data_IF_386644119156
#
_entry.id   IF_386644119156
#
_cell.length_a   1.000
_cell.length_b   1.000
_cell.length_c   1.000
_cell.angle_alpha   90.00
_cell.angle_beta   90.00
_cell.angle_gamma   90.00
#
_symmetry.space_group_name_H-M   'P 1'
#
loop_
_entity.id
_entity.type
_entity.pdbx_description
1 polymer ?
#
# COMPACT_ATOMS: atom_id res chain seq x y z
N UNK A 1 -2.70 29.44 -4.92
CA UNK A 1 -4.19 29.12 -5.37
C UNK A 1 -4.32 28.68 -4.01
N UNK A 2 -5.70 29.64 -3.89
CA UNK A 2 -6.09 29.09 -2.34
C UNK A 2 -7.73 27.62 -2.89
N UNK A 3 -7.70 26.61 -2.14
CA UNK A 3 -8.14 25.48 -2.68
C UNK A 3 -9.82 25.88 -2.12
N UNK A 4 -10.74 25.75 -2.65
CA UNK A 4 -12.24 25.64 -2.54
C UNK A 4 -12.98 25.78 -0.92
N UNK A 5 -12.01 24.66 -0.26
CA UNK A 5 -12.17 23.54 0.95
C UNK A 5 -11.34 23.76 1.62
N UNK A 6 -10.17 24.76 1.35
CA UNK A 6 -8.55 24.83 2.52
C UNK A 6 -9.16 25.17 3.83
N UNK A 7 -10.00 26.06 4.41
CA UNK A 7 -10.52 26.29 6.03
C UNK A 7 -10.79 24.39 6.16
N UNK A 8 -11.83 24.27 5.77
CA UNK A 8 -12.26 22.52 6.41
C UNK A 8 -10.98 21.72 6.62
N UNK A 9 -10.17 21.35 5.54
CA UNK A 9 -8.90 20.70 5.42
C UNK A 9 -7.96 21.21 6.05
N UNK A 10 -7.61 22.34 6.40
CA UNK A 10 -7.20 22.76 7.65
C UNK A 10 -7.44 22.13 9.11
N UNK A 11 -8.74 22.44 9.50
CA UNK A 11 -9.37 22.01 11.09
C UNK A 11 -9.25 20.51 10.72
N UNK A 12 -9.56 19.37 9.72
CA UNK A 12 -9.50 18.11 9.74
C UNK A 12 -8.02 17.71 9.86
N UNK A 13 -7.03 17.91 8.98
CA UNK A 13 -5.58 17.72 9.14
C UNK A 13 -5.18 18.32 10.61
N UNK A 14 -5.59 19.28 11.21
CA UNK A 14 -4.98 19.64 12.92
C UNK A 14 -5.91 18.56 13.72
N UNK A 15 -7.30 18.16 13.50
CA UNK A 15 -7.74 16.95 14.35
C UNK A 15 -6.86 15.85 14.21
N UNK A 16 -6.71 15.53 13.21
CA UNK A 16 -5.99 14.07 12.32
C UNK A 16 -4.65 14.08 12.96
N UNK A 17 -3.85 14.57 12.88
CA UNK A 17 -2.46 14.81 13.26
C UNK A 17 -2.20 14.96 14.69
N UNK A 18 -3.29 15.32 15.55
CA UNK A 18 -3.69 15.60 17.08
C UNK A 18 -3.66 13.94 16.87
N UNK A 19 -4.61 13.19 16.73
CA UNK A 19 -5.08 11.83 17.28
C UNK A 19 -4.02 11.48 16.48
N UNK A 20 -3.15 10.87 15.53
CA UNK A 20 -2.75 9.86 14.96
C UNK A 20 -1.31 10.26 15.02
N UNK A 21 -1.04 11.18 15.86
CA UNK A 21 0.58 11.95 15.82
C UNK A 21 1.88 10.51 15.87
N UNK A 22 1.83 9.97 16.73
CA UNK A 22 2.42 8.23 17.06
C UNK A 22 2.72 8.06 15.67
N UNK A 23 1.08 7.38 15.12
CA UNK A 23 1.02 6.57 13.84
C UNK A 23 1.52 7.23 12.90
N UNK A 24 1.45 8.83 12.63
CA UNK A 24 2.14 9.30 11.69
C UNK A 24 3.72 9.80 11.39
N UNK A 25 3.99 10.01 12.65
CA UNK A 25 5.84 9.78 13.14
C UNK A 25 6.18 8.59 12.24
N UNK A 26 5.73 7.43 12.90
CA UNK A 26 6.12 6.00 13.11
C UNK A 26 5.95 6.06 11.33
N UNK A 27 4.49 5.71 10.26
CA UNK A 27 4.82 6.11 8.92
C UNK A 27 5.83 6.82 8.29
N UNK A 28 5.83 7.95 8.61
CA UNK A 28 7.33 8.41 7.80
C UNK A 28 8.59 8.38 8.12
N UNK A 29 8.66 8.00 9.42
CA UNK A 29 10.07 7.11 9.62
C UNK A 29 10.35 5.80 8.48
N UNK A 30 9.13 5.06 8.64
CA UNK A 30 9.24 3.56 7.82
C UNK A 30 8.88 3.91 6.56
N UNK A 31 8.51 5.01 5.54
CA UNK A 31 8.86 5.51 4.63
C UNK A 31 10.23 6.21 4.28
N UNK A 32 10.58 7.20 4.80
CA UNK A 32 12.35 7.06 5.03
C UNK A 32 13.27 5.98 5.11
N UNK A 33 12.50 5.15 5.56
CA UNK A 33 13.27 3.32 5.35
C UNK A 33 13.29 3.06 3.86
N UNK A 34 12.17 2.67 3.51
CA UNK A 34 12.09 2.56 2.05
C UNK A 34 12.22 3.48 1.00
N UNK A 35 12.01 4.95 1.07
CA UNK A 35 13.16 5.86 0.61
C UNK A 35 14.42 5.48 0.23
N UNK A 36 15.24 5.20 1.38
CA UNK A 36 16.54 5.03 1.34
C UNK A 36 16.82 3.70 0.95
N UNK A 37 16.15 2.18 0.99
CA UNK A 37 16.10 1.09 0.11
C UNK A 37 16.17 1.61 -1.39
N UNK A 38 15.37 2.11 -1.86
CA UNK A 38 15.08 2.80 -3.35
C UNK A 38 16.56 3.24 -3.56
N UNK A 39 16.78 4.72 -2.99
CA UNK A 39 18.19 5.44 -3.58
C UNK A 39 19.22 4.48 -3.29
N UNK A 40 19.74 3.64 -2.32
CA UNK A 40 21.19 2.88 -2.68
C UNK A 40 21.05 1.58 -3.36
N UNK A 41 19.68 1.50 -3.95
CA UNK A 41 19.46 0.58 -5.02
C UNK A 41 19.18 1.00 -6.43
N UNK A 42 19.22 2.41 -7.03
CA UNK A 42 19.15 2.96 -7.87
C UNK A 42 20.32 3.34 -8.98
N UNK A 43 21.46 3.24 -8.78
CA UNK A 43 22.29 2.80 -9.52
C UNK A 43 22.97 1.80 -9.46
N UNK A 44 22.70 0.69 -8.91
CA UNK A 44 23.29 -1.01 -8.92
C UNK A 44 22.74 -1.49 -9.47
N UNK A 45 21.39 -1.49 -10.12
CA UNK A 45 20.27 -2.02 -11.25
C UNK A 45 20.51 -1.31 -12.29
N UNK A 46 20.84 -2.34 -12.94
CA UNK A 46 20.75 -1.73 -14.62
C UNK A 46 19.50 -1.72 -15.09
N UNK A 47 19.36 -0.82 -16.34
CA UNK A 47 18.32 -1.08 -17.12
C UNK A 47 17.54 -2.75 -18.40
N UNK A 48 18.92 -3.30 -18.00
CA UNK A 48 19.06 -4.65 -19.01
C UNK A 48 19.03 -5.67 -18.07
N UNK A 49 19.23 -5.00 -16.47
CA UNK A 49 18.88 -6.47 -15.58
C UNK A 49 17.11 -6.60 -14.91
N UNK A 50 16.95 -7.39 -16.52
CA UNK A 50 15.11 -7.97 -15.74
C UNK A 50 15.24 -8.88 -14.78
N UNK A 51 14.09 -9.32 -13.83
CA UNK A 51 13.03 -8.28 -13.48
C UNK A 51 13.65 -7.47 -12.78
N UNK A 52 14.80 -7.47 -11.83
CA UNK A 52 15.30 -6.41 -10.68
C UNK A 52 14.60 -5.17 -11.28
N UNK A 53 15.03 -4.35 -12.58
CA UNK A 53 14.61 -2.97 -13.37
C UNK A 53 13.26 -2.58 -13.06
N UNK A 54 12.70 -3.66 -13.57
CA UNK A 54 11.02 -3.45 -13.77
C UNK A 54 10.20 -3.02 -12.23
N UNK A 55 10.88 -4.25 -11.24
CA UNK A 55 10.53 -3.40 -10.28
C UNK A 55 10.74 -2.61 -9.13
N UNK A 56 12.17 -2.57 -9.75
CA UNK A 56 12.86 -0.89 -8.96
C UNK A 56 11.80 -0.10 -9.32
N UNK A 57 11.25 0.35 -10.38
CA UNK A 57 10.55 1.25 -11.54
C UNK A 57 9.39 1.35 -10.60
N UNK A 58 8.94 0.31 -10.54
CA UNK A 58 7.29 -0.40 -9.64
C UNK A 58 7.55 0.40 -8.51
N UNK A 59 8.06 -0.06 -7.74
CA UNK A 59 8.30 -0.01 -6.63
C UNK A 59 8.48 1.62 -5.98
N UNK A 60 9.50 2.54 -6.88
CA UNK A 60 9.97 3.91 -6.71
C UNK A 60 8.56 5.04 -6.83
N UNK A 61 7.86 4.45 -7.81
CA UNK A 61 6.31 5.01 -8.24
C UNK A 61 5.46 5.15 -7.27
N UNK A 62 5.41 4.62 -5.62
CA UNK A 62 4.84 3.93 -4.82
C UNK A 62 5.14 4.90 -3.89
N UNK A 63 6.53 5.59 -3.69
CA UNK A 63 6.51 6.51 -2.97
C UNK A 63 5.65 7.53 -2.58
N UNK A 64 5.53 8.56 -3.72
CA UNK A 64 4.90 9.78 -3.92
C UNK A 64 3.53 9.82 -3.68
N UNK A 65 2.91 8.34 -3.65
CA UNK A 65 1.70 8.14 -4.15
C UNK A 65 1.39 7.58 -2.11
N UNK A 66 2.43 6.76 -1.76
CA UNK A 66 2.36 6.95 -0.31
C UNK A 66 2.44 8.38 0.22
N UNK A 67 3.19 9.10 -0.06
CA UNK A 67 3.01 10.58 0.47
C UNK A 67 1.72 11.33 0.36
N UNK A 68 1.38 10.89 -0.87
CA UNK A 68 -0.43 11.63 -0.90
C UNK A 68 -1.27 10.81 -0.66
N UNK A 69 -1.76 9.92 -0.13
CA UNK A 69 -2.09 8.88 0.42
C UNK A 69 -2.26 9.62 2.11
N UNK A 70 -1.64 9.35 2.25
CA UNK A 70 -1.33 9.90 3.87
C UNK A 70 -1.70 11.21 3.64
N UNK A 71 -1.72 12.25 2.92
CA UNK A 71 -1.91 13.67 3.00
C UNK A 71 -3.34 13.65 2.62
N UNK A 72 -3.86 13.22 1.70
CA UNK A 72 -5.65 13.11 1.49
C UNK A 72 -6.29 12.49 2.66
N UNK A 73 -5.88 11.55 3.90
CA UNK A 73 -6.27 11.00 4.49
C UNK A 73 -6.84 12.06 5.96
N UNK A 74 -5.25 12.77 5.90
CA UNK A 74 -5.03 13.33 6.62
C UNK A 74 -5.78 14.98 6.59
N UNK A 75 -6.21 15.27 5.40
CA UNK A 75 -7.55 16.08 4.99
C UNK A 75 -8.52 15.47 5.00
N UNK A 76 -9.00 14.73 5.13
CA UNK A 76 -9.99 14.19 4.92
C UNK A 76 -10.66 13.54 3.30
N UNK A 77 -9.95 13.10 2.45
CA UNK A 77 -10.02 13.07 1.04
C UNK A 77 -10.21 11.31 1.27
N UNK A 78 -10.84 10.62 2.00
CA UNK A 78 -10.84 9.00 2.34
C UNK A 78 -10.24 8.23 0.97
N UNK A 79 -11.46 8.67 0.03
CA UNK A 79 -11.59 7.79 -1.42
C UNK A 79 -10.23 8.18 -2.07
N UNK A 80 -9.93 9.26 -2.24
CA UNK A 80 -8.56 9.80 -3.18
C UNK A 80 -7.57 9.16 -2.33
N UNK A 81 -7.58 9.07 -0.96
CA UNK A 81 -6.06 7.99 -0.42
C UNK A 81 -6.42 6.66 -0.80
N UNK A 82 -7.68 6.03 -0.77
CA UNK A 82 -7.74 4.80 -1.02
C UNK A 82 -7.20 4.23 -2.59
N UNK A 83 -7.29 5.13 -3.64
CA UNK A 83 -7.29 5.37 -4.76
C UNK A 83 -5.89 5.21 -4.96
N UNK A 84 -5.14 5.92 -4.10
CA UNK A 84 -3.18 5.75 -4.34
C UNK A 84 -2.73 4.56 -3.41
N UNK A 85 -3.42 4.29 -2.63
CA UNK A 85 -2.69 2.96 -1.90
C UNK A 85 -3.35 1.62 -3.04
N UNK A 86 -4.35 2.03 -4.05
CA UNK A 86 -4.43 0.68 -4.52
C UNK A 86 -3.47 1.01 -5.58
N UNK A 87 -2.75 1.91 -6.48
CA UNK A 87 -2.08 1.79 -7.06
C UNK A 87 -0.64 1.21 -6.69
N UNK A 88 -0.56 1.72 -5.31
CA UNK A 88 0.41 1.50 -4.73
C UNK A 88 0.56 -0.11 -4.80
N UNK A 89 -0.37 -0.95 -4.19
CA UNK A 89 -0.90 -2.21 -3.93
C UNK A 89 -0.71 -3.13 -5.32
N UNK A 90 -1.11 -2.35 -6.51
CA UNK A 90 -1.08 -2.78 -8.06
C UNK A 90 0.54 -3.46 -8.09
N UNK A 91 1.06 -2.33 -8.19
CA UNK A 91 2.54 -2.22 -8.62
C UNK A 91 3.38 -3.48 -7.23
N UNK A 92 3.14 -3.45 -6.07
CA UNK A 92 3.50 -4.29 -5.03
C UNK A 92 3.61 -5.77 -5.60
N UNK A 93 2.12 -5.97 -6.21
CA UNK A 93 1.40 -7.21 -6.51
C UNK A 93 2.34 -7.87 -7.76
N UNK A 94 2.73 -6.76 -8.45
CA UNK A 94 3.05 -6.98 -9.85
C UNK A 94 4.70 -7.08 -9.29
N UNK A 95 4.89 -6.77 -8.65
CA UNK A 95 6.71 -6.78 -8.38
C UNK A 95 7.01 -7.87 -7.95
N UNK A 96 5.97 -8.47 -6.93
CA UNK A 96 5.96 -10.09 -6.17
C UNK A 96 5.82 -10.71 -7.41
N UNK A 97 4.39 -10.49 -8.50
CA UNK A 97 4.76 -11.57 -9.29
C UNK A 97 6.60 -11.58 -10.27
N UNK A 98 6.50 -11.01 -10.94
CA UNK A 98 7.33 -11.01 -11.95
C UNK A 98 9.16 -11.47 -11.09
N UNK A 99 8.88 -11.37 -9.81
CA UNK A 99 9.94 -12.08 -9.19
C UNK A 99 9.42 -13.17 -9.08
N UNK A 100 8.50 -13.85 -8.64
CA UNK A 100 8.08 -14.99 -8.68
C UNK A 100 8.37 -15.82 -10.21
N UNK A 101 7.75 -15.30 -11.27
CA UNK A 101 7.70 -15.66 -12.52
C UNK A 101 8.07 -14.94 -13.37
N UNK A 102 9.51 -14.48 -13.49
CA UNK A 102 10.39 -14.20 -14.24
C UNK A 102 9.30 -13.57 -16.10
N UNK A 103 9.26 -15.02 -16.30
CA UNK A 103 8.68 -14.65 -17.75
C UNK A 103 7.73 -14.22 -18.01
N UNK A 104 6.90 -13.71 -17.20
CA UNK A 104 5.53 -12.74 -17.52
C UNK A 104 6.04 -11.09 -17.23
N UNK A 105 7.03 -11.28 -16.64
CA UNK A 105 7.43 -9.40 -16.76
C UNK A 105 7.85 -9.20 -18.25
N UNK A 106 8.51 -10.23 -19.37
CA UNK A 106 9.08 -9.97 -20.74
C UNK A 106 7.75 -9.66 -21.43
N UNK A 107 6.19 -10.40 -20.92
CA UNK A 107 5.34 -10.67 -21.71
C UNK A 107 4.12 -9.28 -21.36
N UNK A 108 4.59 -8.56 -20.06
CA UNK A 108 3.89 -7.27 -19.58
C UNK A 108 4.85 -6.32 -20.63
N UNK A 109 6.24 -6.55 -20.81
CA UNK A 109 6.94 -4.96 -21.31
C UNK A 109 6.67 -5.31 -22.93
N UNK A 110 6.61 -6.40 -23.54
CA UNK A 110 6.21 -6.85 -24.67
C UNK A 110 4.88 -6.59 -25.16
N UNK A 111 3.95 -6.92 -24.55
CA UNK A 111 2.21 -6.68 -24.56
C UNK A 111 1.71 -5.16 -24.43
N UNK A 112 0.52 -4.89 -24.81
CA UNK A 112 0.18 -3.16 -24.19
C UNK A 112 -0.71 -3.44 -22.67
N UNK A 113 -0.35 -2.74 -21.76
CA UNK A 113 -1.18 -3.00 -20.20
C UNK A 113 -2.27 -3.53 -20.49
N UNK A 114 -3.22 -3.12 -20.88
CA UNK A 114 -4.52 -3.58 -21.54
C UNK A 114 -4.60 -5.28 -21.37
N UNK A 115 -3.98 -5.69 -22.47
CA UNK A 115 -3.89 -6.88 -23.06
C UNK A 115 -3.40 -7.73 -21.78
N UNK A 116 -1.73 -7.49 -21.08
CA UNK A 116 -1.50 -8.21 -19.78
C UNK A 116 -2.77 -8.51 -19.10
N UNK A 117 -2.99 -6.91 -18.49
CA UNK A 117 -4.37 -7.12 -17.31
C UNK A 117 -5.36 -8.30 -17.85
N UNK A 118 -5.95 -8.26 -19.08
CA UNK A 118 -7.02 -9.32 -19.68
C UNK A 118 -6.78 -10.33 -19.72
N UNK A 119 -5.21 -10.89 -19.55
CA UNK A 119 -4.90 -12.19 -19.37
C UNK A 119 -4.69 -12.53 -17.97
N UNK A 120 -3.84 -11.99 -17.36
CA UNK A 120 -3.32 -12.12 -16.16
C UNK A 120 -4.34 -10.74 -15.30
N UNK A 121 -5.30 -11.33 -14.51
CA UNK A 121 -6.06 -10.55 -13.25
C UNK A 121 -5.10 -10.43 -12.02
N UNK A 122 -5.21 -9.50 -11.04
CA UNK A 122 -4.85 -9.32 -10.06
C UNK A 122 -5.01 -10.47 -9.21
N UNK A 123 -6.43 -10.73 -9.05
CA UNK A 123 -6.36 -12.56 -8.48
C UNK A 123 -5.70 -13.38 -9.22
N UNK A 124 -6.01 -13.65 -10.35
CA UNK A 124 -5.65 -14.66 -10.95
C UNK A 124 -3.54 -15.06 -10.39
N UNK A 125 -2.92 -13.56 -10.61
CA UNK A 125 -2.07 -13.45 -10.33
C UNK A 125 -1.30 -13.87 -8.74
N UNK A 126 -2.11 -13.52 -7.46
CA UNK A 126 -2.03 -13.35 -6.33
C UNK A 126 -2.15 -15.30 -6.05
N UNK A 127 -2.85 -15.41 -6.66
CA UNK A 127 -3.39 -17.30 -6.15
C UNK A 127 -2.32 -18.00 -7.11
N UNK A 128 -1.45 -17.52 -7.67
CA UNK A 128 -0.86 -18.11 -8.16
C UNK A 128 0.72 -17.99 -7.65
N UNK A 129 0.84 -17.31 -7.25
CA UNK A 129 2.13 -16.33 -6.07
C UNK A 129 1.80 -17.37 -5.12
N UNK A 130 0.43 -17.44 -4.45
CA UNK A 130 0.01 -18.87 -3.65
C UNK A 130 0.11 -20.38 -3.67
N UNK A 131 0.17 -20.34 -4.92
CA UNK A 131 -0.05 -21.70 -5.05
C UNK A 131 1.39 -22.13 -5.57
N UNK A 132 2.28 -21.45 -6.47
CA UNK A 132 3.41 -22.00 -7.41
C UNK A 132 4.54 -21.41 -6.85
N UNK A 133 4.28 -20.00 -6.09
CA UNK A 133 5.43 -19.42 -5.70
C UNK A 133 6.30 -20.26 -4.64
N UNK A 134 7.57 -19.47 -4.87
CA UNK A 134 8.81 -20.20 -3.92
C UNK A 134 9.39 -19.15 -3.38
N UNK A 135 9.96 -18.17 -3.69
CA UNK A 135 10.52 -17.17 -3.54
C UNK A 135 9.65 -16.47 -2.01
N UNK A 136 8.95 -15.94 -2.04
CA UNK A 136 8.19 -15.18 -1.16
C UNK A 136 7.62 -15.82 0.19
N UNK A 137 6.79 -17.94 -0.59
CA UNK A 137 5.78 -18.56 0.25
C UNK A 137 7.17 -19.82 0.77
N UNK A 138 8.03 -20.14 -0.03
CA UNK A 138 8.14 -21.80 0.16
C UNK A 138 9.63 -22.03 0.87
N UNK A 139 10.70 -20.93 0.64
CA UNK A 139 12.05 -20.92 0.90
C UNK A 139 12.30 -20.73 1.92
N UNK A 140 12.47 -21.16 3.50
CA UNK A 140 12.52 -20.54 3.88
C UNK A 140 13.88 -20.22 5.03
N UNK A 141 14.33 -20.21 4.01
CA UNK A 141 16.34 -19.63 4.31
C UNK A 141 16.08 -18.51 3.78
N UNK A 142 15.66 -18.18 2.40
CA UNK A 142 15.97 -16.76 2.15
C UNK A 142 14.64 -15.89 2.58
N UNK A 143 13.50 -16.45 2.76
CA UNK A 143 12.00 -16.12 3.50
C UNK A 143 12.80 -16.08 5.42
N UNK A 144 13.91 -15.58 5.47
CA UNK A 144 14.21 -15.36 6.87
C UNK A 144 13.88 -14.72 7.59
N UNK A 145 12.85 -13.61 7.22
CA UNK A 145 12.47 -12.58 7.36
C UNK A 145 10.79 -13.21 8.41
N UNK A 146 10.61 -13.72 8.97
CA UNK A 146 9.67 -13.70 10.29
C UNK A 146 8.43 -14.20 9.42
N UNK A 147 7.19 -14.89 10.55
CA UNK A 147 6.25 -15.10 10.59
C UNK A 147 5.24 -13.79 9.89
N UNK A 148 5.53 -12.53 10.25
CA UNK A 148 4.74 -11.41 9.32
C UNK A 148 4.81 -11.21 7.89
N UNK A 149 5.54 -11.57 7.10
CA UNK A 149 5.91 -11.64 5.46
C UNK A 149 4.33 -12.25 5.19
N UNK A 150 4.12 -13.84 5.38
CA UNK A 150 3.07 -14.76 5.28
C UNK A 150 1.52 -13.90 5.55
N UNK A 151 1.73 -13.61 6.79
CA UNK A 151 0.43 -12.58 7.26
C UNK A 151 0.30 -11.64 6.69
N UNK A 152 1.44 -10.88 5.92
CA UNK A 152 1.43 -9.54 5.24
C UNK A 152 0.85 -9.89 4.00
N UNK A 153 1.38 -10.68 2.96
CA UNK A 153 0.60 -11.62 1.97
C UNK A 153 -0.35 -11.80 1.58
N UNK A 154 -1.05 -12.79 2.83
CA UNK A 154 -2.49 -13.18 3.07
C UNK A 154 -3.36 -12.25 3.26
N UNK A 155 -3.16 -10.58 3.83
CA UNK A 155 -3.10 -9.73 4.36
C UNK A 155 -3.61 -8.58 2.94
N UNK A 156 -2.20 -8.58 2.28
CA UNK A 156 -2.32 -8.48 0.76
C UNK A 156 -3.26 -8.83 -0.09
N UNK A 157 -3.83 -10.05 -0.02
CA UNK A 157 -4.89 -10.96 -0.52
C UNK A 157 -6.31 -10.55 -0.27
N UNK A 158 -6.05 -10.43 0.76
CA UNK A 158 -7.58 -10.15 1.51
C UNK A 158 -7.93 -8.68 1.62
N UNK A 159 -7.32 -7.95 1.10
CA UNK A 159 -7.19 -6.48 0.78
C UNK A 159 -7.68 -6.15 -0.25
N UNK A 160 -6.82 -6.79 -1.36
CA UNK A 160 -6.89 -6.87 -2.92
C UNK A 160 -8.41 -7.28 -3.45
N UNK A 161 -8.70 -8.18 -2.93
CA UNK A 161 -9.94 -9.11 -3.20
C UNK A 161 -10.97 -7.59 -3.12
N UNK A 162 -10.68 -6.84 -1.53
CA UNK A 162 -11.49 -5.84 -1.07
C UNK A 162 -11.24 -4.38 -2.53
N UNK A 163 -9.87 -3.91 -2.40
CA UNK A 163 -9.74 -3.08 -3.69
C UNK A 163 -10.14 -3.44 -5.88
N UNK A 164 -10.41 -4.58 -5.86
CA UNK A 164 -10.66 -5.48 -7.02
C UNK A 164 -12.27 -4.65 -7.36
N UNK A 165 -12.92 -4.73 -6.36
CA UNK A 165 -14.23 -4.51 -6.73
C UNK A 165 -14.31 -2.75 -5.77
N UNK A 166 -14.47 -2.10 -6.99
CA UNK A 166 -14.89 -0.46 -6.41
C UNK A 166 -16.54 -1.13 -5.40
N UNK A 167 -16.52 -1.62 -4.19
CA UNK A 167 -17.40 -1.82 -3.84
C UNK A 167 -18.08 -0.55 -2.74
N UNK A 168 -18.77 -0.01 -4.07
CA UNK A 168 -19.53 1.00 -4.20
C UNK A 168 -20.30 0.94 -2.78
N UNK A 169 -21.08 -0.18 -2.02
CA UNK A 169 -21.57 -0.84 -1.28
C UNK A 169 -20.78 -1.06 -0.28
N UNK A 170 -19.74 -1.08 0.13
CA UNK A 170 -18.79 -0.53 1.35
C UNK A 170 -18.47 0.76 1.23
N UNK A 171 -17.96 1.61 0.55
CA UNK A 171 -18.05 2.73 0.60
C UNK A 171 -20.07 3.76 0.86
N UNK A 172 -20.55 2.93 0.41
CA UNK A 172 -21.98 3.69 0.63
C UNK A 172 -22.19 3.13 1.91
N UNK A 173 -22.00 2.02 2.66
CA UNK A 173 -22.36 1.23 3.83
C UNK A 173 -21.28 1.85 4.61
N UNK A 174 -20.17 2.30 4.70
CA UNK A 174 -19.32 3.48 5.38
C UNK A 174 -19.76 4.82 5.41
N UNK A 175 -20.41 5.34 4.08
CA UNK A 175 -20.71 7.01 4.39
C UNK A 175 -22.15 7.03 4.63
N UNK A 176 -23.09 5.69 4.53
CA UNK A 176 -24.90 5.85 5.07
C UNK A 176 -24.65 5.38 6.52
N UNK A 177 -23.80 4.33 7.41
CA UNK A 177 -23.87 4.10 8.51
C UNK A 177 -22.99 5.64 8.97
N UNK A 178 -22.50 6.66 8.89
CA UNK A 178 -21.79 7.90 9.22
C UNK A 178 -23.23 9.00 9.47
N UNK A 179 -24.04 8.68 7.94
CA UNK A 179 -24.98 9.79 7.91
C UNK A 179 -25.97 8.91 8.88
N UNK A 180 -26.02 9.38 10.01
CA UNK A 180 -27.16 9.51 10.32
C UNK A 180 -28.55 10.48 10.26
N UNK A 181 -28.15 10.81 9.43
CA UNK A 181 -29.38 12.10 8.58
C UNK A 181 -29.91 11.68 7.15
N UNK A 182 -31.00 11.79 7.13
CA UNK A 182 -32.36 12.16 6.22
C UNK A 182 -32.11 11.39 5.27
N UNK A 183 -32.63 10.80 4.41
CA UNK A 183 -33.33 10.10 3.00
C UNK A 183 -32.59 11.02 1.68
N UNK A 184 -32.11 11.60 1.25
CA UNK A 184 -31.83 12.10 0.31
C UNK A 184 -29.94 12.36 0.65
N UNK A 185 -30.23 11.78 -0.83
CA UNK A 185 -28.75 11.22 -1.38
C UNK A 185 -28.11 12.41 -2.08
N UNK A 186 -27.22 13.36 -0.83
CA UNK A 186 -26.37 14.24 -1.14
C UNK A 186 -24.94 13.96 -1.39
N UNK A 187 -24.87 13.90 -2.51
CA UNK A 187 -23.40 14.15 -3.03
C UNK A 187 -22.37 15.00 -2.71
N UNK A 188 -21.69 14.08 -1.77
CA UNK A 188 -19.72 14.36 -0.84
C UNK A 188 -18.95 14.95 -1.70
N UNK A 189 -19.39 16.44 -2.06
CA UNK A 189 -18.43 17.24 -2.41
C UNK A 189 -17.03 17.81 -1.68
N UNK A 190 -15.85 17.03 -1.31
CA UNK A 190 -14.77 17.73 0.06
C UNK A 190 -14.59 16.60 0.59
N UNK A 191 -13.97 17.64 1.72
CA UNK A 191 -13.00 16.88 2.73
C UNK A 191 -14.18 16.52 3.73
N UNK A 192 -13.97 15.33 4.19
CA UNK A 192 -15.01 14.86 5.39
C UNK A 192 -14.33 14.40 6.63
N UNK A 193 -14.97 14.97 8.16
CA UNK A 193 -14.64 14.15 9.40
C UNK A 193 -14.80 13.13 9.55
N UNK A 194 -14.09 11.92 9.11
CA UNK A 194 -14.53 10.67 9.27
C UNK A 194 -14.21 10.30 10.95
N UNK A 195 -15.13 9.60 11.17
CA UNK A 195 -15.15 8.78 12.82
C UNK A 195 -13.74 7.75 12.89
N UNK A 196 -12.86 7.93 14.13
CA UNK A 196 -11.67 7.55 14.39
C UNK A 196 -11.74 5.67 14.05
N UNK A 197 -12.54 4.98 13.84
CA UNK A 197 -12.32 3.63 13.25
C UNK A 197 -12.42 3.72 11.70
N UNK A 198 -12.73 4.71 11.05
CA UNK A 198 -12.17 4.83 9.11
C UNK A 198 -10.94 5.14 9.10
N UNK A 199 -10.86 6.27 10.46
CA UNK A 199 -9.36 6.82 9.64
C UNK A 199 -8.47 5.94 10.37
N UNK A 200 -8.23 5.27 11.68
CA UNK A 200 -7.62 3.66 11.95
C UNK A 200 -7.83 2.99 10.64
N UNK A 201 -8.37 2.37 9.55
CA UNK A 201 -8.74 1.67 9.37
C UNK A 201 -7.88 2.49 7.96
N UNK A 202 -7.97 3.09 7.25
CA UNK A 202 -6.88 3.91 6.50
C UNK A 202 -5.80 3.97 6.88
N UNK A 203 -5.26 4.28 7.92
CA UNK A 203 -3.81 4.21 8.48
C UNK A 203 -3.03 2.94 8.60
N UNK A 204 -3.70 2.22 9.00
CA UNK A 204 -4.03 0.55 8.91
C UNK A 204 -3.23 0.03 7.60
N UNK A 205 -4.11 0.93 5.92
CA UNK A 205 -3.91 -0.12 5.03
C UNK A 205 -3.03 0.55 4.55
N UNK A 206 -2.88 2.32 4.55
CA UNK A 206 -1.13 2.82 3.85
C UNK A 206 0.13 2.15 5.05
N UNK A 207 0.42 2.13 6.09
CA UNK A 207 1.05 0.77 6.83
C UNK A 207 1.71 -0.40 6.39
N UNK A 208 0.42 -1.06 6.03
CA UNK A 208 0.46 -2.59 5.38
C UNK A 208 1.03 -2.26 3.62
N UNK A 209 0.53 -1.33 3.35
CA UNK A 209 0.97 -1.32 2.02
C UNK A 209 2.24 -1.02 1.91
N UNK A 210 2.82 0.09 2.79
CA UNK A 210 4.15 0.47 2.95
C UNK A 210 5.25 -0.85 3.50
N UNK A 211 4.74 -1.59 4.25
CA UNK A 211 5.33 -2.44 4.81
C UNK A 211 5.51 -3.86 3.73
N UNK A 212 4.24 -3.64 3.18
CA UNK A 212 4.65 -4.98 2.14
C UNK A 212 5.37 -4.68 0.64
N UNK A 213 5.70 -3.01 0.41
CA UNK A 213 6.55 -2.10 -0.68
C UNK A 213 7.67 -2.80 0.48
N UNK A 214 8.31 -2.85 1.06
CA UNK A 214 9.38 -2.87 1.93
C UNK A 214 10.04 -4.51 1.99
N UNK A 215 9.29 -5.61 2.07
CA UNK A 215 9.30 -6.53 1.78
C UNK A 215 9.56 -7.24 0.40
N UNK A 216 8.48 -6.66 -0.02
CA UNK A 216 8.99 -6.74 -1.73
C UNK A 216 10.04 -6.58 -2.10
N UNK A 217 10.75 -5.36 -2.03
CA UNK A 217 11.70 -4.75 -2.17
C UNK A 217 13.17 -5.29 -1.38
N UNK A 218 13.11 -5.83 0.03
CA UNK A 218 14.25 -6.29 0.64
C UNK A 218 14.72 -7.85 -0.15
N UNK A 219 13.18 -8.80 -0.04
CA UNK A 219 13.70 -10.26 -1.07
C UNK A 219 14.21 -10.33 -2.66
N UNK A 220 13.44 -8.62 -3.29
CA UNK A 220 13.54 -8.91 -4.69
C UNK A 220 15.05 -8.50 -5.04
N UNK A 221 15.66 -7.44 -4.19
CA UNK A 221 17.04 -7.09 -4.10
C UNK A 221 18.27 -7.44 -3.06
N UNK A 222 17.49 -8.71 -2.36
CA UNK A 222 18.39 -9.12 -1.27
C UNK A 222 18.72 -7.96 -0.16
N UNK A 223 18.12 -6.86 0.07
CA UNK A 223 18.66 -6.54 1.32
C UNK A 223 18.43 -6.45 2.69
N UNK A 224 19.09 -6.61 3.25
CA UNK A 224 18.94 -7.16 5.08
C UNK A 224 18.79 -5.93 5.87
N UNK A 225 18.06 -5.29 6.68
CA UNK A 225 17.67 -4.33 6.91
C UNK A 225 18.82 -3.94 8.13
N UNK A 226 19.13 -3.05 8.88
CA UNK A 226 19.97 -2.72 9.79
C UNK A 226 19.26 -2.58 11.26
N UNK A 227 19.52 -2.79 12.37
CA UNK A 227 19.12 -2.78 13.76
C UNK A 227 18.02 -1.62 13.92
N UNK A 228 18.11 -0.78 13.33
CA UNK A 228 17.59 1.03 13.81
C UNK A 228 16.03 0.64 12.33
N UNK A 229 16.38 0.03 11.40
CA UNK A 229 15.41 -0.17 10.14
C UNK A 229 14.23 -1.25 10.60
N UNK A 230 14.91 -2.31 11.21
CA UNK A 230 14.04 -3.41 11.79
C UNK A 230 13.07 -2.48 13.15
N UNK A 231 13.69 -2.23 13.96
CA UNK A 231 12.74 -1.31 14.83
C UNK A 231 11.57 -0.92 14.04
N UNK A 232 11.91 0.09 13.60
CA UNK A 232 10.90 1.22 12.81
C UNK A 232 10.14 -0.10 11.96
N UNK A 233 10.40 -0.90 11.28
CA UNK A 233 9.55 -1.96 10.96
C UNK A 233 8.64 -2.86 11.86
N UNK A 234 9.41 -2.98 12.94
CA UNK A 234 9.04 -3.96 14.38
C UNK A 234 7.65 -2.92 14.75
N UNK A 235 7.96 -1.93 14.78
CA UNK A 235 7.02 -0.63 15.40
C UNK A 235 5.74 -0.07 14.33
N UNK A 236 5.81 -0.09 13.15
CA UNK A 236 5.08 -0.10 12.49
C UNK A 236 3.95 -1.31 12.18
N UNK A 237 4.68 -2.50 12.50
CA UNK A 237 3.88 -4.10 12.54
C UNK A 237 2.77 -4.03 14.00
N UNK A 238 3.31 -3.35 14.94
CA UNK A 238 2.69 -3.55 16.02
C UNK A 238 1.21 -2.99 15.52
N UNK A 239 1.72 -1.12 15.21
CA UNK A 239 0.78 -0.18 14.91
C UNK A 239 -0.41 -0.63 14.46
N UNK A 240 0.18 -1.38 13.30
CA UNK A 240 -1.18 -1.95 12.11
C UNK A 240 -2.32 -3.27 13.15
N UNK A 241 -1.20 -3.82 14.20
CA UNK A 241 -2.11 -4.68 14.69
C UNK A 241 -2.97 -4.15 16.14
N UNK A 242 -2.77 -2.75 16.77
CA UNK A 242 -3.66 -1.89 17.57
C UNK A 242 -4.79 -1.60 16.69
N UNK A 243 -4.28 -1.13 15.61
CA UNK A 243 -5.21 -0.20 14.07
C UNK A 243 -6.18 -1.55 13.98
N UNK A 244 -6.24 -2.79 13.84
CA UNK A 244 -7.01 -4.04 13.66
C UNK A 244 -8.21 -3.93 14.62
N UNK A 245 -7.39 -3.35 16.13
CA UNK A 245 -8.73 -4.02 17.26
C UNK A 245 -9.76 -2.55 17.78
N UNK A 246 -8.80 -1.57 16.91
CA UNK A 246 -9.88 -0.45 17.20
C UNK A 246 -10.91 -0.17 16.17
#
# INVERSE_FOLDING_TARGET
MIGIFNREEVVIENSFLTKFKSEINCFNKLLGVYTAFLEATSNKIKDNEYPNWTILMLLSQTVSLMENGIKLLATGYLRSSEIMIRVCAEAIILSTYFKEFPDFEIEYRTTNYREFFRNHSIDNMLKKVEEDGTIFIKDKDKAKQVKWNKIVFTNLFKESSRFVHNNSDLIYDLSKNNSNQSGDIQLIMGPQNYSDEILSVGMRRLFNTLLFSLVVLGVSLNIVPDENEKEIMTQASAITEILLKK
#
